data_IF_824611117982
#
_entry.id   IF_824611117982
#
_cell.length_a   1.000
_cell.length_b   1.000
_cell.length_c   1.000
_cell.angle_alpha   90.00
_cell.angle_beta   90.00
_cell.angle_gamma   90.00
#
_symmetry.space_group_name_H-M   'P 1'
#
loop_
_entity.id
_entity.type
_entity.pdbx_description
1 polymer ?
#
# COMPACT_ATOMS: atom_id res chain seq x y z
N UNK A 1 -26.85 51.85 20.91
CA UNK A 1 -26.29 51.40 22.27
C UNK A 1 -27.01 49.97 22.62
N UNK A 2 -25.84 49.00 22.16
CA UNK A 2 -26.07 47.96 21.89
C UNK A 2 -26.80 47.41 23.40
N UNK A 3 -27.42 46.16 23.93
CA UNK A 3 -28.00 46.29 25.00
C UNK A 3 -26.83 45.27 25.97
N UNK A 4 -26.81 45.13 27.24
CA UNK A 4 -25.82 44.32 28.12
C UNK A 4 -26.27 42.90 27.96
N UNK A 5 -27.30 42.00 26.79
CA UNK A 5 -28.05 40.83 26.32
C UNK A 5 -27.02 40.32 25.17
N UNK A 6 -27.13 41.61 24.88
CA UNK A 6 -26.07 41.01 23.09
C UNK A 6 -24.64 41.00 23.75
N UNK A 7 -24.15 41.71 24.20
CA UNK A 7 -22.86 41.51 24.85
C UNK A 7 -22.65 40.25 25.28
N UNK A 8 -23.60 39.74 26.45
CA UNK A 8 -23.36 38.59 26.81
C UNK A 8 -23.07 37.12 25.66
N UNK A 9 -24.33 37.27 24.55
CA UNK A 9 -24.24 36.45 23.35
C UNK A 9 -22.77 36.50 23.05
N UNK A 10 -22.37 37.84 22.45
CA UNK A 10 -21.03 37.78 21.49
C UNK A 10 -20.26 37.23 22.55
N UNK A 11 -20.08 37.60 23.97
CA UNK A 11 -18.81 37.10 24.71
C UNK A 11 -18.66 35.54 24.80
N UNK A 12 -20.38 34.83 24.96
CA UNK A 12 -20.43 32.96 24.81
C UNK A 12 -19.84 32.84 23.60
N UNK A 13 -20.07 33.62 22.23
CA UNK A 13 -19.74 33.00 20.84
C UNK A 13 -18.35 33.23 20.85
N UNK A 14 -17.86 34.28 20.95
CA UNK A 14 -15.92 34.54 21.41
C UNK A 14 -15.35 33.13 21.93
N UNK A 15 -16.15 32.74 22.96
CA UNK A 15 -15.60 31.58 24.12
C UNK A 15 -15.59 30.10 23.56
N UNK A 16 -16.83 30.13 22.63
CA UNK A 16 -16.97 28.85 21.76
C UNK A 16 -16.03 28.89 20.97
N UNK A 17 -15.78 30.07 20.07
CA UNK A 17 -14.25 29.91 19.14
C UNK A 17 -12.90 29.55 19.41
N UNK A 18 -12.28 29.50 20.91
CA UNK A 18 -11.05 29.42 21.39
C UNK A 18 -10.85 28.23 21.77
N UNK A 19 -11.32 26.67 21.53
CA UNK A 19 -11.15 25.41 21.83
C UNK A 19 -10.91 24.84 20.18
N UNK A 20 -10.19 25.20 19.53
CA UNK A 20 -9.24 24.51 18.50
C UNK A 20 -8.55 23.95 19.41
N UNK A 21 -8.42 22.62 19.80
CA UNK A 21 -7.35 22.01 20.48
C UNK A 21 -6.21 21.87 19.53
N UNK A 22 -4.89 22.57 19.04
CA UNK A 22 -4.49 22.56 17.81
C UNK A 22 -4.07 20.84 18.16
N UNK A 23 -4.05 20.08 17.24
CA UNK A 23 -3.34 18.85 16.57
C UNK A 23 -2.05 19.41 16.65
N UNK A 24 -1.34 18.90 17.86
CA UNK A 24 0.20 18.74 17.41
C UNK A 24 0.96 18.67 16.27
N UNK A 25 0.77 19.58 15.63
CA UNK A 25 1.66 19.97 14.29
C UNK A 25 3.00 19.22 14.36
N UNK A 26 3.10 17.99 13.93
CA UNK A 26 4.48 17.60 13.22
C UNK A 26 5.00 18.07 12.67
N UNK A 27 6.43 19.20 13.40
CA UNK A 27 7.46 20.08 12.44
C UNK A 27 7.76 19.10 11.94
N UNK A 28 8.05 18.97 10.45
CA UNK A 28 8.88 18.39 8.97
C UNK A 28 10.24 18.81 8.91
N UNK A 29 11.24 17.92 9.05
CA UNK A 29 12.38 18.93 8.53
C UNK A 29 12.35 18.78 7.04
N UNK A 30 12.01 18.40 6.16
CA UNK A 30 11.44 18.52 4.70
C UNK A 30 10.29 19.05 4.48
N UNK A 31 9.74 20.31 3.74
CA UNK A 31 8.52 20.34 3.34
C UNK A 31 8.32 20.40 1.96
N UNK A 32 7.48 20.07 1.47
CA UNK A 32 7.00 19.90 0.01
C UNK A 32 5.58 19.60 -0.26
N UNK A 33 5.28 19.50 -1.57
CA UNK A 33 3.89 19.33 -1.87
C UNK A 33 3.87 17.60 -2.53
N UNK A 34 2.62 16.59 -2.15
CA UNK A 34 2.55 15.00 -2.95
C UNK A 34 3.41 15.39 -4.45
N UNK A 35 3.92 14.48 -4.78
CA UNK A 35 4.15 15.24 -6.28
C UNK A 35 2.82 14.40 -7.30
N UNK A 36 2.65 14.95 -8.40
CA UNK A 36 1.74 14.24 -9.24
C UNK A 36 2.25 13.89 -10.38
N UNK A 37 1.60 12.49 -10.64
CA UNK A 37 2.04 11.90 -12.14
C UNK A 37 0.94 12.18 -13.09
N UNK A 38 1.58 12.08 -14.26
CA UNK A 38 0.76 12.35 -15.62
C UNK A 38 -0.62 11.09 -16.34
N UNK A 39 -0.24 9.98 -15.27
CA UNK A 39 -0.79 8.49 -15.45
C UNK A 39 -0.94 8.25 -13.98
N UNK A 40 -1.84 7.02 -14.31
CA UNK A 40 -2.40 5.82 -13.24
C UNK A 40 -1.54 4.80 -13.60
N UNK A 41 -0.62 4.62 -14.17
CA UNK A 41 -0.42 3.87 -14.97
C UNK A 41 1.10 3.42 -13.91
N UNK A 42 1.05 2.01 -13.20
CA UNK A 42 1.93 1.30 -12.32
C UNK A 42 2.17 -0.20 -12.35
N UNK A 43 3.46 -0.28 -11.59
CA UNK A 43 3.87 -1.78 -11.93
C UNK A 43 4.62 -2.01 -10.60
N UNK A 44 4.76 -3.35 -10.30
CA UNK A 44 5.50 -3.68 -9.12
C UNK A 44 6.81 -4.49 -9.67
N UNK A 45 7.78 -3.33 -9.77
CA UNK A 45 9.30 -3.37 -10.66
C UNK A 45 9.84 -4.81 -10.07
N UNK A 46 10.02 -5.62 -11.29
CA UNK A 46 11.29 -6.28 -11.00
C UNK A 46 12.90 -6.02 -11.70
N UNK A 47 11.98 -5.47 -13.51
CA UNK A 47 12.88 -4.44 -14.24
C UNK A 47 13.13 -3.11 -14.69
N UNK A 48 13.65 -2.32 -13.27
CA UNK A 48 13.31 -1.23 -13.91
C UNK A 48 13.64 -0.29 -15.48
N UNK A 49 14.69 -0.41 -16.27
CA UNK A 49 14.41 -0.19 -17.65
C UNK A 49 13.42 -0.77 -18.57
N UNK A 50 13.08 -1.73 -18.14
CA UNK A 50 11.90 -2.41 -19.14
C UNK A 50 10.04 -2.14 -18.56
N UNK A 51 10.83 -1.16 -17.07
CA UNK A 51 9.56 -0.47 -16.57
C UNK A 51 9.36 1.17 -16.85
N UNK A 52 10.11 1.39 -17.07
CA UNK A 52 10.84 2.61 -17.97
C UNK A 52 10.65 2.88 -18.77
N UNK A 53 10.63 1.71 -20.12
CA UNK A 53 10.32 1.72 -21.41
C UNK A 53 8.60 1.35 -21.77
N UNK A 54 7.99 0.68 -20.47
CA UNK A 54 6.70 0.73 -20.45
C UNK A 54 6.43 1.92 -20.05
N UNK A 55 6.93 3.13 -19.83
CA UNK A 55 6.45 4.14 -19.15
C UNK A 55 5.36 4.83 -18.07
N UNK A 56 6.05 3.84 -17.09
CA UNK A 56 5.09 3.60 -15.92
C UNK A 56 5.22 5.11 -15.19
N UNK A 57 4.86 5.45 -14.32
CA UNK A 57 4.03 6.37 -13.59
C UNK A 57 4.40 6.27 -12.16
N UNK A 58 3.59 5.17 -11.56
CA UNK A 58 3.92 4.55 -10.64
C UNK A 58 4.78 3.18 -10.23
N UNK A 59 5.15 3.18 -9.30
CA UNK A 59 6.04 1.47 -8.82
C UNK A 59 6.17 1.26 -7.58
N UNK A 60 5.77 0.24 -6.65
CA UNK A 60 5.31 -0.68 -5.59
C UNK A 60 6.90 -1.34 -5.37
N UNK A 61 7.72 -1.38 -4.72
CA UNK A 61 8.57 -2.17 -4.20
C UNK A 61 8.57 -2.66 -2.61
N UNK A 62 9.13 -3.93 -2.89
CA UNK A 62 8.80 -4.60 -1.30
C UNK A 62 10.04 -3.89 -0.37
N UNK A 63 10.10 -4.07 0.50
CA UNK A 63 10.90 -3.43 1.42
C UNK A 63 11.04 -4.28 2.83
N UNK A 64 12.04 -5.47 2.62
CA UNK A 64 11.88 -6.72 3.29
C UNK A 64 12.56 -5.91 5.13
N UNK A 65 12.10 -5.07 6.18
CA UNK A 65 12.61 -4.71 7.23
C UNK A 65 13.58 -5.57 7.80
N UNK A 66 13.04 -6.81 8.15
CA UNK A 66 13.96 -7.87 9.06
C UNK A 66 15.61 -7.85 8.29
N UNK A 67 16.02 -8.08 6.68
CA UNK A 67 16.58 -7.91 6.06
C UNK A 67 17.57 -6.54 6.25
N UNK A 68 17.03 -5.36 6.59
CA UNK A 68 17.96 -4.35 7.02
C UNK A 68 18.33 -4.63 8.08
N UNK A 69 17.57 -4.93 9.32
CA UNK A 69 17.85 -4.88 10.59
C UNK A 69 18.81 -5.32 11.18
N UNK A 70 19.57 -4.69 12.14
CA UNK A 70 20.56 -5.05 12.93
C UNK A 70 20.70 -5.22 14.38
N UNK A 71 20.57 -5.95 15.20
CA UNK A 71 20.32 -6.35 16.78
C UNK A 71 21.82 -5.60 17.18
N UNK A 72 21.00 -5.47 18.46
CA UNK A 72 22.38 -4.30 19.35
C UNK A 72 23.41 -5.45 19.53
N UNK A 73 24.65 -5.26 19.69
CA UNK A 73 25.36 -6.29 20.53
C UNK A 73 25.94 -7.14 18.91
N UNK A 74 25.41 -7.33 17.96
CA UNK A 74 25.76 -8.00 16.72
C UNK A 74 27.39 -7.21 15.87
N UNK A 75 28.15 -7.83 15.88
CA UNK A 75 29.91 -7.19 15.30
C UNK A 75 29.43 -6.13 14.30
N UNK A 76 29.66 -5.03 14.49
CA UNK A 76 29.43 -4.26 13.40
C UNK A 76 30.62 -4.67 12.52
N UNK A 77 30.01 -5.51 11.43
CA UNK A 77 30.60 -6.50 9.97
C UNK A 77 30.98 -5.03 8.80
N UNK A 78 31.84 -5.63 8.14
CA UNK A 78 31.80 -4.33 6.79
C UNK A 78 31.03 -4.12 5.90
N UNK A 79 29.60 -4.86 6.00
CA UNK A 79 28.63 -4.58 5.67
C UNK A 79 26.98 -3.95 6.56
N UNK A 80 27.43 -2.88 7.56
CA UNK A 80 26.98 -2.48 7.95
C UNK A 80 27.14 -0.85 8.11
N UNK A 81 25.89 0.09 8.09
CA UNK A 81 25.59 1.65 8.25
C UNK A 81 25.32 2.11 9.15
N UNK A 82 25.90 2.68 10.45
CA UNK A 82 25.15 2.60 11.49
C UNK A 82 24.65 4.18 11.23
N UNK A 83 23.50 4.54 12.10
CA UNK A 83 22.47 5.81 12.21
C UNK A 83 22.16 6.26 13.64
N UNK A 84 22.14 7.79 13.89
CA UNK A 84 21.97 8.46 15.15
C UNK A 84 19.96 8.45 15.18
N UNK A 85 19.65 8.12 16.10
CA UNK A 85 18.14 8.29 16.57
C UNK A 85 17.71 8.57 17.81
N UNK A 86 17.49 9.72 18.24
CA UNK A 86 16.77 9.87 19.57
C UNK A 86 17.74 9.61 20.74
N UNK A 87 19.44 9.98 20.32
CA UNK A 87 20.72 9.94 21.11
C UNK A 87 20.58 8.35 21.51
N UNK A 88 20.43 7.37 20.57
CA UNK A 88 20.96 5.56 20.39
C UNK A 88 21.56 5.57 19.17
N UNK A 89 22.68 4.88 18.73
CA UNK A 89 23.08 4.71 17.75
C UNK A 89 22.54 3.16 17.36
N UNK A 90 22.07 2.86 16.53
CA UNK A 90 21.12 1.86 15.36
C UNK A 90 22.10 1.34 14.05
N UNK A 91 21.86 0.57 13.67
CA UNK A 91 22.71 0.46 12.64
C UNK A 91 22.14 -0.86 11.43
N UNK A 92 22.35 -0.77 10.35
CA UNK A 92 21.36 -1.24 9.05
C UNK A 92 22.54 -2.08 8.12
N UNK A 93 21.91 -3.17 7.35
CA UNK A 93 22.54 -3.81 6.45
C UNK A 93 22.64 -2.98 5.66
N UNK A 94 23.90 -2.47 4.93
CA UNK A 94 24.31 -1.52 3.94
C UNK A 94 23.72 -2.05 2.62
N UNK A 95 24.30 -3.44 2.48
CA UNK A 95 24.17 -4.05 0.87
C UNK A 95 22.96 -4.07 0.07
N UNK A 96 22.42 -4.46 1.18
CA UNK A 96 20.86 -4.96 0.79
C UNK A 96 19.69 -3.11 0.74
N UNK A 97 20.27 -1.72 1.97
CA UNK A 97 20.09 -0.82 1.65
C UNK A 97 20.03 -0.14 0.21
N UNK A 98 21.77 -0.22 -0.03
CA UNK A 98 22.31 0.68 -1.32
C UNK A 98 21.18 -0.37 -2.17
N UNK A 99 20.83 -1.74 -2.86
CA UNK A 99 20.52 -2.28 -3.56
C UNK A 99 19.19 -1.85 -4.20
N UNK A 100 18.21 -1.52 -2.72
CA UNK A 100 16.76 -0.91 -2.73
C UNK A 100 16.96 0.68 -3.34
N UNK A 101 18.46 1.54 -2.67
CA UNK A 101 18.35 2.65 -3.01
C UNK A 101 18.59 2.74 -4.52
N UNK A 102 19.64 1.93 -5.04
CA UNK A 102 19.98 2.00 -6.33
C UNK A 102 18.49 1.83 -7.68
N UNK A 103 17.78 1.33 -7.38
CA UNK A 103 16.44 1.39 -7.89
C UNK A 103 15.84 2.33 -8.03
N UNK A 104 15.32 2.78 -6.58
CA UNK A 104 14.31 3.70 -6.25
C UNK A 104 14.63 4.60 -6.87
N UNK A 105 16.36 5.68 -6.91
CA UNK A 105 17.01 6.20 -7.43
C UNK A 105 16.65 6.59 -9.21
N UNK A 106 17.03 4.78 -9.61
CA UNK A 106 16.80 4.85 -11.24
C UNK A 106 15.61 4.80 -11.99
N UNK A 107 14.26 4.76 -10.67
CA UNK A 107 12.79 5.15 -11.03
C UNK A 107 12.81 6.38 -10.96
N UNK A 108 13.15 6.80 -9.65
CA UNK A 108 12.62 8.59 -9.34
C UNK A 108 13.08 9.50 -9.91
N UNK A 109 14.43 9.26 -10.74
CA UNK A 109 15.22 9.96 -11.31
C UNK A 109 14.57 10.38 -12.48
N UNK A 110 13.74 9.62 -13.49
CA UNK A 110 12.89 9.64 -14.35
C UNK A 110 11.53 9.94 -13.44
N UNK A 111 11.06 10.22 -12.93
CA UNK A 111 10.06 10.89 -12.43
C UNK A 111 8.80 9.96 -12.01
N UNK A 112 9.11 8.80 -12.12
CA UNK A 112 8.61 7.33 -10.88
C UNK A 112 8.09 7.80 -9.81
N UNK A 113 6.80 7.87 -9.35
CA UNK A 113 6.30 7.79 -7.82
C UNK A 113 6.70 6.44 -7.37
N UNK A 114 7.69 6.34 -6.17
CA UNK A 114 7.60 4.79 -5.97
C UNK A 114 6.91 4.98 -4.49
N UNK A 115 6.46 3.75 -4.39
CA UNK A 115 5.65 3.33 -2.97
C UNK A 115 6.65 2.14 -2.71
N UNK A 116 6.69 2.17 -1.19
CA UNK A 116 7.40 1.40 0.01
C UNK A 116 6.91 0.28 0.47
N UNK A 117 6.19 -0.77 -0.05
CA UNK A 117 5.68 -1.48 0.96
C UNK A 117 6.89 -2.44 2.14
N UNK A 118 6.23 -2.09 3.20
CA UNK A 118 6.90 -2.41 4.84
C UNK A 118 6.55 -3.39 4.87
N UNK A 119 7.51 -4.51 4.55
CA UNK A 119 6.90 -6.47 5.46
C UNK A 119 8.03 -6.13 6.41
N UNK A 120 7.34 -7.24 7.05
CA UNK A 120 8.51 -8.27 8.04
C UNK A 120 8.67 -10.07 7.92
N UNK A 121 9.64 -10.23 7.24
CA UNK A 121 9.77 -11.78 6.69
C UNK A 121 10.40 -12.22 8.08
N UNK A 122 10.01 -13.58 8.38
CA UNK A 122 10.68 -14.46 9.28
C UNK A 122 12.14 -14.59 8.41
N UNK A 123 13.28 -14.34 9.73
CA UNK A 123 14.25 -14.50 9.49
C UNK A 123 14.91 -15.43 9.79
N UNK A 124 16.16 -16.06 9.25
CA UNK A 124 16.88 -17.55 9.72
C UNK A 124 17.78 -16.84 10.90
N UNK A 125 17.90 -15.73 11.49
CA UNK A 125 18.60 -14.85 12.50
C UNK A 125 17.46 -14.93 13.75
N UNK A 126 17.00 -15.46 14.65
CA UNK A 126 16.29 -15.37 16.32
C UNK A 126 16.77 -14.22 16.40
N UNK A 127 17.87 -13.02 16.81
CA UNK A 127 17.84 -12.25 17.46
C UNK A 127 16.87 -11.22 16.44
N UNK A 128 17.14 -11.35 15.12
CA UNK A 128 16.46 -10.32 14.19
C UNK A 128 14.47 -10.66 14.38
N UNK A 129 14.54 -11.46 14.58
CA UNK A 129 12.73 -11.98 14.66
C UNK A 129 12.57 -11.54 15.76
N UNK A 130 13.27 -11.37 16.98
CA UNK A 130 12.78 -11.36 18.60
C UNK A 130 12.75 -9.65 18.52
N UNK A 131 13.71 -8.85 16.87
CA UNK A 131 13.39 -7.63 17.81
C UNK A 131 12.49 -7.40 16.65
N UNK A 132 11.95 -7.65 15.37
CA UNK A 132 11.17 -7.06 14.18
C UNK A 132 10.11 -7.86 14.35
N UNK A 133 9.78 -9.00 14.67
CA UNK A 133 8.54 -9.80 14.39
C UNK A 133 7.69 -9.43 15.89
N UNK A 134 6.24 -9.59 15.25
CA UNK A 134 5.51 -9.05 16.65
C UNK A 134 5.32 -10.39 18.09
N UNK A 135 5.29 -10.40 19.22
CA UNK A 135 6.17 -11.92 19.94
C UNK A 135 4.70 -12.96 20.19
N UNK A 136 4.11 -12.53 19.24
CA UNK A 136 2.34 -13.42 19.17
C UNK A 136 2.95 -13.95 17.44
N UNK A 137 3.64 -13.92 17.12
CA UNK A 137 3.91 -14.46 15.22
C UNK A 137 3.99 -15.62 15.69
N UNK A 138 3.15 -16.31 14.88
CA UNK A 138 2.99 -17.66 14.35
C UNK A 138 3.64 -18.70 13.08
N UNK A 139 4.98 -18.96 13.13
CA UNK A 139 5.48 -19.65 12.05
C UNK A 139 4.46 -20.66 11.36
N UNK A 140 3.53 -21.14 11.95
CA UNK A 140 2.78 -21.80 11.18
C UNK A 140 2.09 -21.50 9.90
N UNK A 141 2.05 -19.84 10.08
CA UNK A 141 1.51 -19.07 8.81
C UNK A 141 2.26 -19.19 7.38
N UNK A 142 1.55 -19.31 6.27
CA UNK A 142 2.04 -19.69 4.84
C UNK A 142 3.44 -19.26 4.58
N UNK A 143 2.70 -17.43 5.02
CA UNK A 143 3.68 -17.03 3.76
C UNK A 143 5.07 -16.33 4.78
N UNK A 144 5.13 -16.80 5.83
CA UNK A 144 6.23 -16.05 6.70
C UNK A 144 6.34 -14.93 7.25
N UNK A 145 5.34 -13.65 7.06
CA UNK A 145 5.12 -12.57 6.83
C UNK A 145 4.88 -12.21 8.32
N UNK A 146 4.80 -11.66 9.29
CA UNK A 146 4.73 -11.34 10.36
C UNK A 146 4.10 -9.40 10.19
N UNK A 147 3.14 -9.02 11.39
CA UNK A 147 3.90 -7.63 11.80
C UNK A 147 4.80 -7.12 12.83
N UNK A 148 5.06 -5.91 12.35
CA UNK A 148 6.49 -5.01 13.16
C UNK A 148 5.94 -5.76 14.61
N UNK A 149 7.12 -5.39 15.66
CA UNK A 149 6.87 -5.69 16.73
C UNK A 149 7.32 -4.19 17.48
N UNK A 150 5.64 -3.74 17.71
CA UNK A 150 5.79 -2.49 18.72
C UNK A 150 5.25 -3.01 19.98
N UNK A 151 5.47 -3.69 20.45
CA UNK A 151 5.02 -4.65 21.84
C UNK A 151 6.30 -4.75 22.92
N UNK A 152 6.97 -4.56 22.48
CA UNK A 152 8.78 -4.39 23.33
C UNK A 152 9.05 -3.08 22.54
N UNK A 153 9.45 -2.72 24.08
CA UNK A 153 10.41 -0.81 24.01
C UNK A 153 11.55 -1.06 22.72
N UNK A 154 11.87 -2.58 22.75
CA UNK A 154 13.22 -2.42 22.17
C UNK A 154 12.73 -2.46 20.51
N UNK A 155 12.03 -3.10 20.17
CA UNK A 155 11.28 -3.61 19.03
C UNK A 155 10.54 -2.32 18.45
N UNK A 156 9.65 -1.62 19.08
CA UNK A 156 8.75 -0.01 18.95
C UNK A 156 10.11 0.81 18.75
N UNK A 157 10.88 0.98 19.40
CA UNK A 157 12.16 1.94 19.19
C UNK A 157 13.15 1.99 18.07
N UNK A 158 13.41 0.35 17.71
CA UNK A 158 14.09 0.35 16.85
C UNK A 158 13.12 0.59 15.27
N UNK A 159 11.82 -0.13 15.33
CA UNK A 159 11.27 0.55 14.27
C UNK A 159 11.14 2.12 13.98
N UNK A 160 10.90 2.44 14.97
CA UNK A 160 10.46 4.15 14.83
C UNK A 160 11.91 4.85 14.17
N UNK A 161 12.84 4.43 14.90
CA UNK A 161 14.33 5.10 14.33
C UNK A 161 14.85 4.49 12.87
N UNK A 162 14.25 3.01 12.50
CA UNK A 162 14.25 2.70 11.44
C UNK A 162 13.90 3.04 10.42
N UNK A 163 12.59 3.74 10.61
CA UNK A 163 11.63 3.90 9.68
C UNK A 163 12.20 5.67 9.13
N UNK A 164 12.53 6.48 10.84
CA UNK A 164 12.57 7.51 10.33
C UNK A 164 14.01 7.83 9.70
N UNK A 165 14.80 7.24 9.62
CA UNK A 165 16.61 7.16 9.30
C UNK A 165 15.82 6.74 7.60
N UNK A 166 14.82 5.76 6.95
CA UNK A 166 14.72 5.32 5.75
C UNK A 166 13.87 6.82 5.28
N UNK A 167 13.06 7.24 5.60
CA UNK A 167 12.06 8.53 5.70
C UNK A 167 13.26 9.62 5.22
N UNK A 168 13.91 9.52 6.08
CA UNK A 168 14.94 11.00 5.95
C UNK A 168 15.66 10.79 4.23
N UNK A 169 16.50 9.76 4.32
CA UNK A 169 17.33 9.50 3.34
C UNK A 169 16.23 9.40 2.06
N UNK A 170 14.85 9.14 1.85
CA UNK A 170 14.54 9.34 0.56
C UNK A 170 13.39 10.36 0.38
N UNK A 171 13.45 11.51 1.77
CA UNK A 171 12.90 12.50 1.16
C UNK A 171 13.66 13.94 1.67
N UNK A 172 15.25 13.31 1.39
CA UNK A 172 16.27 14.34 0.91
C UNK A 172 16.33 14.94 -0.23
N UNK A 173 15.86 16.34 -0.75
CA UNK A 173 16.02 17.27 -1.31
C UNK A 173 16.74 17.08 -2.17
N UNK A 174 17.96 16.35 -2.02
CA UNK A 174 18.86 16.04 -2.86
C UNK A 174 19.11 14.90 -4.02
N UNK A 175 18.24 14.54 -3.35
CA UNK A 175 17.90 13.23 -4.47
C UNK A 175 18.90 12.17 -4.04
N UNK A 176 19.77 11.84 -3.71
CA UNK A 176 21.42 10.84 -3.40
C UNK A 176 21.02 9.75 -3.27
N UNK A 177 19.69 9.35 -2.61
CA UNK A 177 19.32 8.11 -2.63
C UNK A 177 17.70 7.71 -3.09
N UNK A 178 17.50 8.25 -4.20
CA UNK A 178 16.23 8.23 -4.82
C UNK A 178 14.64 8.86 -3.66
N UNK A 179 13.64 8.81 -4.46
CA UNK A 179 12.59 9.49 -3.56
C UNK A 179 11.70 8.29 -3.24
N UNK A 180 10.85 8.13 -2.25
CA UNK A 180 9.88 7.52 -2.03
C UNK A 180 8.93 8.29 -1.45
N UNK A 181 7.75 8.24 -2.62
CA UNK A 181 6.52 9.00 -2.04
C UNK A 181 5.31 8.78 -1.18
N UNK A 182 5.47 7.65 -0.95
CA UNK A 182 4.31 6.64 -0.22
C UNK A 182 5.25 5.69 0.43
N UNK A 183 4.33 4.91 1.63
CA UNK A 183 4.97 4.07 2.47
C UNK A 183 3.65 3.42 2.67
N UNK A 184 3.24 2.08 2.40
CA UNK A 184 2.41 1.58 2.66
C UNK A 184 3.04 -0.08 3.75
N UNK A 185 1.86 0.17 4.79
CA UNK A 185 2.58 -0.75 6.46
C UNK A 185 1.58 -1.84 6.03
N UNK A 186 2.55 -3.20 6.15
CA UNK A 186 1.86 -4.52 5.67
C UNK A 186 1.73 -4.80 4.84
N UNK A 187 1.16 -5.74 4.44
CA UNK A 187 0.19 -6.47 3.25
C UNK A 187 -0.64 -7.07 3.47
N UNK A 188 -2.24 -6.81 3.16
CA UNK A 188 -3.50 -7.09 3.15
C UNK A 188 -4.01 -7.66 4.69
N UNK A 189 -3.56 -6.26 5.61
CA UNK A 189 -3.41 -6.78 7.03
C UNK A 189 -5.05 -7.06 7.33
N UNK A 190 -5.90 -6.57 6.72
CA UNK A 190 -7.42 -7.68 7.66
C UNK A 190 -6.99 -9.28 6.93
N UNK A 191 -6.38 -9.64 6.53
CA UNK A 191 -6.10 -11.27 6.38
C UNK A 191 -4.96 -11.30 6.87
N UNK A 192 -4.32 -10.97 8.61
CA UNK A 192 -3.25 -10.71 8.82
C UNK A 192 -2.77 -11.69 9.50
N UNK A 193 -3.15 -13.33 9.07
CA UNK A 193 -2.91 -14.43 9.47
C UNK A 193 -1.93 -15.04 8.29
N UNK A 194 -2.11 -14.78 6.95
CA UNK A 194 -1.09 -14.62 6.20
C UNK A 194 -0.64 -13.66 5.42
N UNK A 195 -0.40 -12.75 5.79
CA UNK A 195 0.01 -10.99 5.12
C UNK A 195 0.82 -10.42 6.43
N UNK A 196 0.15 -10.31 7.15
CA UNK A 196 0.89 -9.33 8.34
C UNK A 196 0.24 -10.28 9.94
N UNK A 197 1.09 -11.11 10.48
CA UNK A 197 1.25 -12.11 11.53
C UNK A 197 1.02 -11.80 12.47
N UNK A 198 0.06 -11.78 13.34
CA UNK A 198 0.07 -11.51 15.13
C UNK A 198 -0.13 -12.83 15.59
N UNK A 199 -0.36 -13.75 15.16
CA UNK A 199 -0.90 -15.19 16.08
C UNK A 199 -2.69 -15.17 15.35
N UNK A 200 -3.36 -16.28 15.76
CA UNK A 200 -4.64 -15.92 15.93
C UNK A 200 -5.14 -15.01 16.83
N UNK A 201 -6.08 -13.97 16.23
CA UNK A 201 -6.24 -12.35 17.52
C UNK A 201 -7.77 -12.24 17.67
N UNK A 202 -8.19 -11.84 18.35
CA UNK A 202 -9.05 -10.94 18.20
C UNK A 202 -9.50 -9.66 17.29
N UNK A 203 -10.67 -9.05 16.56
CA UNK A 203 -10.56 -8.04 15.78
C UNK A 203 -10.17 -6.66 16.64
N UNK A 204 -10.47 -6.78 18.03
CA UNK A 204 -10.26 -5.28 18.56
C UNK A 204 -8.51 -5.55 19.04
N UNK A 205 -7.92 -6.61 19.04
CA UNK A 205 -6.54 -6.64 19.41
C UNK A 205 -5.53 -6.68 17.72
N UNK A 206 -6.38 -7.41 16.80
CA UNK A 206 -5.99 -6.65 15.72
C UNK A 206 -5.73 -5.14 15.19
N UNK A 207 -6.77 -4.44 15.39
CA UNK A 207 -7.11 -3.22 14.83
C UNK A 207 -6.21 -2.24 15.76
N UNK A 208 -6.20 -2.76 17.25
CA UNK A 208 -5.53 -1.80 18.14
C UNK A 208 -3.62 -1.70 18.25
N UNK A 209 -3.61 -3.30 17.49
CA UNK A 209 -1.96 -3.39 17.04
C UNK A 209 -1.54 -2.28 15.90
N UNK A 210 -2.33 -2.40 14.68
CA UNK A 210 -2.09 -2.38 13.99
C UNK A 210 -2.36 -0.38 13.74
N UNK A 211 -3.40 -0.33 14.39
CA UNK A 211 -3.67 1.38 14.47
C UNK A 211 -2.29 1.81 14.77
N UNK A 212 -1.60 1.53 16.24
CA UNK A 212 -0.36 2.12 16.82
C UNK A 212 0.57 1.42 15.56
N UNK A 213 0.70 0.96 15.11
CA UNK A 213 2.05 0.27 14.20
C UNK A 213 1.80 1.75 12.93
N UNK A 214 0.65 1.94 12.31
CA UNK A 214 0.43 3.29 11.23
C UNK A 214 0.64 4.32 11.67
N UNK A 215 0.22 4.84 13.03
CA UNK A 215 0.21 5.50 13.60
C UNK A 215 2.30 5.99 13.81
N UNK A 216 2.82 5.10 14.41
CA UNK A 216 3.99 5.33 14.74
C UNK A 216 4.75 5.41 13.49
N UNK A 217 4.96 4.46 11.85
CA UNK A 217 5.28 4.79 10.71
C UNK A 217 4.92 6.36 10.13
N UNK A 218 3.72 7.08 10.10
CA UNK A 218 2.69 8.19 10.01
C UNK A 218 3.69 9.04 11.17
N UNK A 219 3.92 8.99 12.25
CA UNK A 219 4.75 9.83 13.02
C UNK A 219 6.30 9.99 12.70
N UNK A 220 6.85 8.70 12.60
CA UNK A 220 8.37 8.51 11.63
C UNK A 220 8.29 9.66 10.79
N UNK A 221 7.72 8.95 9.27
CA UNK A 221 7.88 9.41 8.05
C UNK A 221 7.45 11.41 8.13
N UNK A 222 6.18 11.69 8.90
CA UNK A 222 6.02 13.01 9.02
C UNK A 222 6.90 14.26 9.46
N UNK A 223 7.61 13.50 10.74
CA UNK A 223 8.90 14.31 11.01
C UNK A 223 9.82 14.51 10.12
N UNK A 224 10.32 13.91 9.17
CA UNK A 224 11.39 13.83 7.95
C UNK A 224 10.72 14.66 7.01
N UNK A 225 9.74 14.18 6.63
CA UNK A 225 9.09 14.89 5.56
C UNK A 225 7.39 15.24 5.58
N UNK A 226 6.99 15.95 4.98
CA UNK A 226 5.46 16.80 5.04
C UNK A 226 4.64 16.25 3.88
N UNK A 227 5.19 15.39 2.88
CA UNK A 227 4.72 15.60 1.96
C UNK A 227 4.13 13.99 1.45
N UNK A 228 4.94 12.85 1.95
CA UNK A 228 5.08 11.55 1.74
C UNK A 228 3.36 10.88 2.51
N UNK A 229 3.14 10.19 1.48
CA UNK A 229 1.88 9.26 2.52
C UNK A 229 2.21 7.91 2.92
N UNK A 230 1.26 7.86 4.29
CA UNK A 230 1.15 6.62 4.91
C UNK A 230 -0.19 5.79 3.78
N UNK A 231 -0.17 4.43 3.75
CA UNK A 231 -1.24 3.80 3.38
C UNK A 231 -1.43 2.50 4.50
N UNK A 232 -2.45 2.26 4.28
CA UNK A 232 -3.16 0.83 4.99
C UNK A 232 -3.24 0.48 3.93
N UNK A 233 -2.53 -1.36 3.77
CA UNK A 233 -2.75 -2.08 3.11
C UNK A 233 -3.90 -2.94 3.51
N UNK A 234 -5.22 -3.09 2.14
CA UNK A 234 -6.45 -3.71 2.23
C UNK A 234 -6.72 -4.68 0.95
N UNK A 235 -7.15 -6.19 1.44
CA UNK A 235 -7.99 -6.62 0.02
C UNK A 235 -9.51 -6.76 -0.05
N UNK A 236 -9.49 -7.57 -1.25
CA UNK A 236 -10.82 -7.22 -1.66
C UNK A 236 -12.19 -7.60 -0.73
N UNK A 237 -11.90 -8.59 0.27
CA UNK A 237 -12.59 -9.35 0.88
C UNK A 237 -13.68 -8.12 1.65
N UNK A 238 -14.55 -7.53 1.73
CA UNK A 238 -14.82 -6.34 1.70
C UNK A 238 -16.09 -6.27 3.04
N UNK A 239 -16.99 -6.80 2.83
CA UNK A 239 -18.12 -7.15 4.52
C UNK A 239 -17.85 -8.76 4.84
N UNK A 240 -16.98 -9.60 4.26
CA UNK A 240 -16.73 -10.99 4.88
C UNK A 240 -15.76 -10.74 5.18
N UNK A 241 -14.96 -11.67 6.02
CA UNK A 241 -13.56 -12.12 5.65
C UNK A 241 -13.22 -13.19 5.01
N UNK A 242 -11.84 -13.29 4.72
CA UNK A 242 -11.32 -14.63 3.58
C UNK A 242 -12.03 -15.65 4.01
N UNK A 243 -12.50 -16.26 2.82
CA UNK A 243 -13.48 -17.70 3.55
C UNK A 243 -12.85 -18.98 3.94
N UNK A 244 -11.22 -18.87 3.65
CA UNK A 244 -10.66 -20.42 4.32
C UNK A 244 -10.02 -19.75 5.77
N UNK A 245 -10.04 -18.82 5.97
CA UNK A 245 -9.65 -18.50 7.30
C UNK A 245 -10.02 -18.52 8.38
N UNK A 246 -10.10 -18.75 9.72
CA UNK A 246 -10.46 -19.21 10.52
C UNK A 246 -10.95 -17.54 11.34
N UNK A 247 -11.82 -17.78 12.51
CA UNK A 247 -12.72 -16.93 12.81
C UNK A 247 -11.57 -15.43 13.45
N UNK A 248 -10.41 -16.18 13.64
CA UNK A 248 -9.23 -15.58 14.71
C UNK A 248 -8.32 -15.08 13.55
N UNK A 249 -8.21 -15.31 12.12
CA UNK A 249 -6.93 -14.89 11.40
C UNK A 249 -6.93 -14.18 10.45
N UNK A 250 -8.72 -14.01 10.08
CA UNK A 250 -9.08 -12.68 9.02
C UNK A 250 -10.20 -12.02 9.36
N UNK A 251 -10.43 -10.68 8.71
CA UNK A 251 -11.38 -9.61 9.19
C UNK A 251 -11.53 -9.04 7.66
N UNK A 252 -13.54 -8.52 7.92
CA UNK A 252 -13.68 -7.64 6.91
C UNK A 252 -12.85 -6.46 6.52
N UNK A 253 -12.27 -5.73 5.21
CA UNK A 253 -11.62 -4.63 5.13
C UNK A 253 -12.50 -3.64 5.43
N UNK A 254 -13.83 -3.53 5.13
CA UNK A 254 -14.56 -2.46 5.63
C UNK A 254 -14.52 -2.43 7.11
N UNK A 255 -14.71 -3.28 8.11
CA UNK A 255 -14.59 -3.43 9.50
C UNK A 255 -13.71 -2.49 10.38
N UNK A 256 -12.29 -2.81 9.43
CA UNK A 256 -10.66 -1.92 10.00
C UNK A 256 -11.26 -0.69 9.68
N UNK A 257 -11.30 -0.56 8.71
CA UNK A 257 -11.90 1.15 8.22
C UNK A 257 -13.14 2.05 9.21
N UNK A 258 -14.28 1.26 9.44
CA UNK A 258 -15.43 1.53 10.45
C UNK A 258 -14.45 2.12 11.78
N UNK A 259 -13.86 0.87 12.32
CA UNK A 259 -12.70 1.18 13.54
C UNK A 259 -11.92 2.16 13.44
N UNK A 260 -11.31 2.76 12.36
CA UNK A 260 -10.45 3.57 12.20
C UNK A 260 -11.02 4.77 11.87
N UNK A 261 -11.85 5.07 11.36
CA UNK A 261 -12.85 6.69 11.72
C UNK A 261 -13.83 6.73 12.89
N UNK A 262 -13.90 5.47 13.51
CA UNK A 262 -14.50 5.42 14.85
C UNK A 262 -13.50 6.21 15.83
N UNK A 263 -12.02 5.72 15.82
CA UNK A 263 -10.87 6.45 16.46
C UNK A 263 -10.79 7.34 16.16
N UNK A 264 -10.96 7.95 15.33
CA UNK A 264 -10.87 9.70 14.70
C UNK A 264 -11.45 10.77 14.77
N UNK A 265 -12.61 9.94 15.17
CA UNK A 265 -13.90 10.64 15.61
C UNK A 265 -13.67 10.91 17.75
N UNK A 266 -13.66 9.90 18.06
CA UNK A 266 -13.63 9.68 19.68
C UNK A 266 -12.51 10.22 19.99
N UNK A 267 -11.50 10.70 19.56
CA UNK A 267 -9.69 10.87 20.21
C UNK A 267 -9.38 12.02 18.64
N UNK A 268 -9.95 12.98 18.44
CA UNK A 268 -9.65 13.95 16.86
C UNK A 268 -8.09 14.43 17.14
N UNK A 269 -7.83 14.75 18.42
CA UNK A 269 -6.16 14.92 18.62
C UNK A 269 -5.08 14.06 18.28
N UNK A 270 -5.57 12.73 17.97
CA UNK A 270 -5.08 11.39 18.28
C UNK A 270 -5.48 10.74 16.66
N UNK A 271 -5.87 11.22 15.88
CA UNK A 271 -6.32 10.94 14.41
C UNK A 271 -5.01 11.71 13.37
N UNK A 272 -4.77 10.84 12.30
CA UNK A 272 -3.80 11.05 11.38
C UNK A 272 -4.09 11.35 9.83
N UNK A 273 -3.43 11.22 9.24
CA UNK A 273 -3.73 11.58 7.90
C UNK A 273 -3.18 10.02 7.29
N UNK A 274 -3.82 9.14 7.19
CA UNK A 274 -3.61 7.98 6.76
C UNK A 274 -4.40 7.73 5.57
N UNK A 275 -3.84 6.88 4.75
CA UNK A 275 -4.36 6.76 3.04
C UNK A 275 -4.80 4.85 2.66
N UNK A 276 -5.49 4.49 1.66
CA UNK A 276 -5.72 3.17 1.56
C UNK A 276 -4.85 2.65 0.60
N UNK A 277 -4.04 1.39 0.37
CA UNK A 277 -3.51 0.65 -0.72
C UNK A 277 -4.66 -0.64 -1.11
N UNK A 278 -5.20 -0.35 -1.92
CA UNK A 278 -6.29 -1.57 -2.33
C UNK A 278 -6.08 -2.54 -3.07
N UNK A 279 -6.62 -3.43 -3.20
CA UNK A 279 -6.30 -4.74 -3.69
C UNK A 279 -7.28 -5.58 -4.50
N UNK A 280 -8.06 -4.89 -5.65
CA UNK A 280 -9.39 -5.33 -5.98
C UNK A 280 -9.07 -6.39 -7.13
N UNK A 281 -8.47 -7.71 -6.47
CA UNK A 281 -7.98 -8.48 -7.25
C UNK A 281 -9.69 -9.10 -7.99
N UNK A 282 -9.60 -9.96 -8.85
CA UNK A 282 -10.88 -10.69 -9.18
C UNK A 282 -11.56 -11.86 -8.02
N UNK A 283 -12.72 -11.82 -7.85
CA UNK A 283 -13.00 -12.35 -6.58
C UNK A 283 -12.52 -14.58 -6.65
N UNK A 284 -12.13 -14.53 -8.08
CA UNK A 284 -11.40 -15.74 -7.96
C UNK A 284 -10.00 -15.94 -8.96
N UNK A 285 -8.81 -15.81 -8.20
CA UNK A 285 -7.82 -15.42 -8.60
C UNK A 285 -7.32 -16.24 -10.30
N UNK A 286 -7.73 -17.47 -10.16
CA UNK A 286 -7.50 -18.20 -11.72
C UNK A 286 -8.62 -17.89 -12.52
N UNK A 287 -9.71 -16.69 -12.38
CA UNK A 287 -10.60 -16.38 -13.33
C UNK A 287 -10.28 -14.73 -13.79
N UNK A 288 -9.97 -14.62 -14.36
CA UNK A 288 -9.31 -12.82 -14.56
C UNK A 288 -10.85 -12.02 -14.86
N UNK A 289 -11.62 -12.69 -15.94
CA UNK A 289 -12.57 -11.96 -15.95
C UNK A 289 -13.73 -11.63 -15.08
N UNK A 290 -13.41 -10.50 -14.25
CA UNK A 290 -13.76 -9.83 -13.07
C UNK A 290 -15.29 -9.71 -13.52
N UNK A 291 -15.78 -9.02 -14.44
CA UNK A 291 -17.26 -8.74 -15.07
C UNK A 291 -17.98 -9.30 -14.54
N UNK A 292 -17.66 -11.08 -14.57
CA UNK A 292 -18.20 -11.96 -13.90
C UNK A 292 -18.57 -12.39 -12.64
N UNK A 293 -17.43 -11.02 -11.47
CA UNK A 293 -17.74 -11.32 -10.24
C UNK A 293 -19.35 -11.69 -9.64
N UNK A 294 -19.15 -12.33 -8.58
CA UNK A 294 -20.76 -13.06 -8.64
C UNK A 294 -21.09 -11.94 -7.14
N UNK A 295 -19.76 -11.79 -6.77
CA UNK A 295 -20.16 -11.04 -4.75
C UNK A 295 -19.73 -10.07 -4.98
N UNK A 296 -19.05 -9.38 -6.34
CA UNK A 296 -19.38 -7.73 -5.99
C UNK A 296 -20.44 -7.34 -6.57
N UNK A 297 -21.14 -7.03 -5.49
CA UNK A 297 -22.45 -5.86 -6.17
C UNK A 297 -22.32 -4.86 -5.74
N UNK A 298 -23.11 -4.02 -6.48
CA UNK A 298 -23.27 -2.51 -6.47
C UNK A 298 -23.66 -1.86 -5.33
N UNK A 299 -23.41 -2.02 -4.33
CA UNK A 299 -23.85 -1.81 -3.14
C UNK A 299 -22.70 -1.56 -2.57
N UNK A 300 -22.88 -0.61 -1.04
CA UNK A 300 -21.69 -0.32 -0.27
C UNK A 300 -21.59 -1.56 0.71
N UNK A 301 -22.61 -2.35 0.96
CA UNK A 301 -22.51 -3.70 1.55
C UNK A 301 -21.97 -4.89 1.00
N UNK A 302 -21.38 -4.94 -0.28
CA UNK A 302 -21.23 -6.00 -0.96
C UNK A 302 -20.04 -7.18 -0.24
N UNK A 303 -20.21 -7.70 -0.41
CA UNK A 303 -19.44 -9.28 -0.07
C UNK A 303 -17.75 -8.87 -0.49
N UNK A 304 -17.53 -8.50 -1.62
CA UNK A 304 -16.72 -8.10 -2.12
C UNK A 304 -16.18 -6.79 -2.91
N UNK A 305 -15.43 -5.78 -3.09
CA UNK A 305 -14.64 -5.02 -3.70
C UNK A 305 -13.56 -5.45 -4.63
N UNK A 306 -13.70 -5.52 -6.08
CA UNK A 306 -13.17 -5.66 -7.17
C UNK A 306 -13.29 -4.67 -8.05
N UNK A 307 -12.43 -5.30 -9.65
CA UNK A 307 -12.88 -3.96 -10.43
C UNK A 307 -14.47 -3.67 -11.05
N UNK A 308 -14.92 -4.88 -10.91
CA UNK A 308 -16.43 -5.11 -11.12
C UNK A 308 -17.64 -3.77 -10.42
N UNK A 309 -16.81 -3.18 -8.91
CA UNK A 309 -17.82 -2.81 -8.38
C UNK A 309 -17.10 -1.84 -7.84
N UNK A 310 -15.69 -1.48 -8.15
CA UNK A 310 -14.19 -0.82 -7.25
C UNK A 310 -15.22 1.18 -7.18
N UNK A 311 -16.17 1.56 -7.74
CA UNK A 311 -16.82 2.72 -7.39
C UNK A 311 -17.21 2.80 -5.57
N UNK A 312 -17.76 1.55 -5.19
CA UNK A 312 -18.41 1.65 -4.10
C UNK A 312 -17.06 1.82 -2.81
N UNK A 313 -15.44 1.70 -2.84
CA UNK A 313 -14.58 1.73 -2.21
C UNK A 313 -14.63 3.26 -2.38
N UNK A 314 -14.38 4.37 -3.63
CA UNK A 314 -14.26 5.72 -3.56
C UNK A 314 -15.67 6.49 -2.96
N UNK A 315 -16.82 5.82 -3.05
CA UNK A 315 -17.93 6.10 -2.60
C UNK A 315 -18.22 6.58 -0.96
N UNK A 316 -17.63 5.06 -0.78
CA UNK A 316 -17.36 4.88 1.12
C UNK A 316 -16.40 5.61 1.51
N UNK A 317 -15.54 6.18 1.39
CA UNK A 317 -14.69 7.01 1.21
C UNK A 317 -14.69 8.16 1.52
N UNK A 318 -15.54 8.59 0.11
CA UNK A 318 -15.74 9.63 0.33
C UNK A 318 -16.89 10.48 1.63
N UNK A 319 -17.43 9.44 2.44
CA UNK A 319 -18.26 9.82 3.86
C UNK A 319 -17.29 10.63 4.64
N UNK A 320 -17.86 11.68 5.39
CA UNK A 320 -17.84 12.57 6.34
C UNK A 320 -16.71 11.94 7.34
N UNK A 321 -17.12 11.26 7.74
CA UNK A 321 -16.72 10.28 8.99
C UNK A 321 -15.15 9.70 8.76
N UNK A 322 -14.89 9.29 7.47
CA UNK A 322 -13.72 8.75 6.96
C UNK A 322 -12.92 10.03 6.36
N UNK A 323 -13.00 11.46 6.52
CA UNK A 323 -12.05 12.07 5.74
C UNK A 323 -10.79 12.45 6.56
N UNK A 324 -10.10 13.16 6.55
CA UNK A 324 -9.28 14.09 7.60
C UNK A 324 -9.34 15.26 7.27
N UNK A 325 -9.56 16.14 8.28
CA UNK A 325 -9.93 17.94 7.65
C UNK A 325 -10.31 18.23 6.72
N UNK A 326 -11.26 17.10 6.89
CA UNK A 326 -12.46 17.67 5.33
C UNK A 326 -12.19 17.66 4.08
N UNK A 327 -11.06 16.52 4.45
CA UNK A 327 -10.04 16.23 2.82
C UNK A 327 -10.22 14.09 2.33
N UNK A 328 -10.96 13.98 1.59
CA UNK A 328 -10.72 12.43 1.46
C UNK A 328 -9.93 12.08 1.69
N UNK A 329 -9.78 10.76 1.80
CA UNK A 329 -8.52 9.75 2.04
C UNK A 329 -8.14 9.57 0.06
N UNK A 330 -6.82 9.51 0.25
CA UNK A 330 -6.52 9.11 -1.05
C UNK A 330 -6.25 7.60 -1.43
N UNK A 331 -6.48 7.12 -2.34
CA UNK A 331 -6.34 5.45 -3.13
C UNK A 331 -5.55 5.01 -4.17
N UNK A 332 -4.29 4.25 -3.17
CA UNK A 332 -3.94 3.65 -4.57
C UNK A 332 -4.44 2.06 -4.46
N UNK A 333 -4.10 1.17 -6.27
CA UNK A 333 -4.20 0.64 -6.55
C UNK A 333 -2.66 -0.42 -6.24
N UNK A 334 -2.31 -0.61 -5.18
CA UNK A 334 -1.26 -1.19 -5.03
C UNK A 334 -0.62 -2.54 -5.26
N UNK A 335 -1.23 -3.28 -5.43
CA UNK A 335 -1.22 -4.63 -5.90
C UNK A 335 -2.89 -5.72 -6.42
N UNK A 336 -2.41 -5.67 -7.83
CA UNK A 336 -3.57 -6.10 -8.40
C UNK A 336 -3.35 -6.80 -9.83
N UNK A 337 -3.56 -7.99 -10.43
CA UNK A 337 -3.06 -8.95 -11.23
C UNK A 337 -4.01 -10.07 -12.10
N UNK A 338 -4.13 -10.27 -13.07
CA UNK A 338 -5.09 -11.26 -14.03
C UNK A 338 -4.32 -12.38 -14.50
N UNK A 339 -4.84 -13.30 -14.12
CA UNK A 339 -3.86 -14.20 -13.89
C UNK A 339 -4.37 -14.81 -15.68
N UNK A 340 -3.19 -15.81 -16.36
CA UNK A 340 -3.37 -16.12 -17.79
C UNK A 340 -4.12 -17.41 -17.59
N UNK A 341 -5.56 -17.78 -18.15
CA UNK A 341 -5.83 -19.05 -18.07
C UNK A 341 -4.78 -19.97 -18.75
N UNK A 342 -5.47 -21.48 -18.88
CA UNK A 342 -4.76 -22.16 -19.84
C UNK A 342 -5.29 -22.52 -21.34
N UNK A 343 -4.92 -22.41 -21.91
CA UNK A 343 -5.55 -22.72 -23.73
C UNK A 343 -5.08 -21.76 -24.52
N UNK A 344 -5.50 -22.16 -25.47
CA UNK A 344 -5.02 -20.77 -26.73
C UNK A 344 -5.22 -19.29 -26.56
N UNK A 345 -6.25 -19.17 -26.01
CA UNK A 345 -6.81 -17.78 -25.97
C UNK A 345 -6.21 -17.02 -24.23
N UNK A 346 -5.71 -17.98 -23.37
CA UNK A 346 -5.35 -17.55 -22.12
C UNK A 346 -4.51 -15.85 -22.19
N UNK A 347 -3.75 -15.47 -23.09
CA UNK A 347 -3.11 -14.24 -22.67
C UNK A 347 -4.04 -13.13 -23.30
N UNK A 348 -4.63 -13.70 -24.10
CA UNK A 348 -5.75 -12.54 -25.12
C UNK A 348 -6.79 -12.24 -23.52
N UNK A 349 -7.54 -13.19 -23.20
CA UNK A 349 -8.45 -13.09 -21.74
C UNK A 349 -7.78 -12.29 -20.64
N UNK A 350 -6.20 -12.20 -20.41
CA UNK A 350 -5.95 -12.11 -19.57
C UNK A 350 -5.37 -10.00 -19.71
N UNK A 351 -4.86 -10.27 -21.31
CA UNK A 351 -4.73 -8.86 -21.26
C UNK A 351 -5.72 -7.74 -21.87
N UNK A 352 -7.39 -8.36 -21.77
CA UNK A 352 -8.40 -7.77 -21.97
C UNK A 352 -9.04 -7.45 -20.26
N UNK A 353 -8.89 -8.56 -19.37
CA UNK A 353 -9.31 -7.83 -18.50
C UNK A 353 -8.43 -6.79 -17.67
N UNK A 354 -7.04 -6.82 -18.28
CA UNK A 354 -6.27 -5.48 -17.97
C UNK A 354 -6.93 -4.24 -18.31
N UNK A 355 -7.18 -4.43 -19.72
CA UNK A 355 -7.79 -3.37 -20.41
C UNK A 355 -9.48 -2.99 -20.07
N UNK A 356 -10.11 -3.41 -19.79
CA UNK A 356 -11.21 -3.19 -19.17
C UNK A 356 -10.73 -2.56 -17.44
N UNK A 357 -10.01 -3.21 -16.65
CA UNK A 357 -10.07 -2.73 -15.44
C UNK A 357 -9.30 -0.89 -15.37
N UNK A 358 -8.19 -1.23 -16.56
CA UNK A 358 -7.50 0.13 -16.80
C UNK A 358 -8.59 1.24 -17.47
N UNK A 359 -9.61 1.09 -17.81
CA UNK A 359 -10.12 2.10 -18.81
C UNK A 359 -11.36 2.56 -17.79
N UNK A 360 -11.91 1.39 -16.98
CA UNK A 360 -12.73 1.84 -15.42
C UNK A 360 -12.22 2.78 -14.40
N UNK A 361 -10.72 2.62 -14.23
CA UNK A 361 -9.89 3.53 -13.15
C UNK A 361 -9.68 5.00 -14.19
N UNK A 362 -9.27 4.86 -15.62
CA UNK A 362 -8.94 6.46 -15.67
C UNK A 362 -10.30 7.20 -15.77
N UNK A 363 -11.82 6.53 -15.28
CA UNK A 363 -12.80 7.44 -15.72
C UNK A 363 -13.27 7.31 -13.89
N UNK A 364 -12.43 6.78 -13.45
CA UNK A 364 -13.18 6.58 -11.88
C UNK A 364 -12.43 7.72 -11.08
N UNK A 365 -12.84 8.87 -10.46
CA UNK A 365 -12.84 9.56 -9.71
C UNK A 365 -11.76 8.92 -8.13
N UNK A 366 -10.64 9.84 -7.35
CA UNK A 366 -10.26 9.15 -6.08
C UNK A 366 -9.50 7.82 -6.39
N UNK A 367 -9.19 7.31 -7.67
CA UNK A 367 -8.18 6.41 -7.58
C UNK A 367 -6.38 7.18 -8.17
N UNK A 368 -5.84 7.09 -7.23
CA UNK A 368 -4.20 8.20 -7.66
C UNK A 368 -3.51 7.14 -8.72
N UNK A 369 -3.48 5.75 -8.38
CA UNK A 369 -2.31 4.65 -9.12
C UNK A 369 -3.16 3.34 -9.46
N UNK A 370 -2.51 2.50 -10.37
CA UNK A 370 -2.94 1.58 -10.70
C UNK A 370 -1.93 1.11 -10.76
N UNK A 371 -1.21 0.25 -9.73
CA UNK A 371 -0.07 -0.40 -9.91
C UNK A 371 -0.08 -2.07 -10.46
N UNK A 372 0.00 -2.22 -11.00
CA UNK A 372 -0.26 -3.67 -11.34
C UNK A 372 1.11 -4.69 -10.79
N UNK A 373 0.69 -6.31 -10.63
CA UNK A 373 1.09 -7.36 -9.94
C UNK A 373 0.95 -8.27 -10.83
N UNK A 374 2.48 -8.42 -11.95
CA UNK A 374 2.99 -8.46 -11.73
C UNK A 374 4.23 -8.41 -12.93
N UNK A 375 5.48 -7.80 -12.95
CA UNK A 375 5.87 -7.66 -14.42
C UNK A 375 6.55 -8.85 -14.93
N UNK A 376 7.07 -9.76 -14.12
CA UNK A 376 7.03 -11.16 -15.03
C UNK A 376 6.61 -12.41 -14.07
N UNK A 377 5.89 -13.70 -14.62
CA UNK A 377 5.66 -14.56 -14.03
C UNK A 377 6.52 -14.87 -12.78
N UNK A 378 5.90 -15.37 -11.39
CA UNK A 378 6.60 -16.14 -10.58
C UNK A 378 6.15 -17.57 -10.08
N UNK A 379 7.14 -18.25 -10.02
CA UNK A 379 7.33 -19.76 -9.79
C UNK A 379 6.42 -20.12 -8.31
N UNK A 380 6.87 -19.28 -7.14
CA UNK A 380 6.09 -19.42 -6.01
C UNK A 380 4.40 -18.75 -5.76
N UNK A 381 4.01 -18.25 -6.88
CA UNK A 381 2.86 -17.94 -6.52
C UNK A 381 1.33 -18.94 -6.66
N UNK A 382 1.59 -19.70 -6.38
CA UNK A 382 0.31 -20.81 -6.32
C UNK A 382 -0.51 -21.22 -7.76
N UNK A 383 0.35 -21.14 -8.87
CA UNK A 383 0.43 -21.36 -10.05
C UNK A 383 -0.84 -20.35 -10.49
N UNK A 384 -0.22 -19.15 -9.87
CA UNK A 384 -0.89 -17.73 -10.94
C UNK A 384 -0.02 -17.14 -11.86
N UNK A 385 -0.34 -17.08 -12.86
CA UNK A 385 0.63 -16.27 -14.26
C UNK A 385 0.16 -15.21 -14.14
N UNK A 386 0.30 -13.99 -13.77
CA UNK A 386 -0.22 -12.58 -13.33
C UNK A 386 1.14 -11.40 -13.93
N UNK A 387 2.35 -12.33 -14.70
CA UNK A 387 3.26 -11.23 -15.20
C UNK A 387 2.82 -10.74 -16.55
N UNK A 388 3.13 -9.64 -17.11
CA UNK A 388 3.61 -9.06 -18.38
C UNK A 388 4.23 -9.70 -19.25
N UNK A 389 5.11 -10.42 -18.23
CA UNK A 389 6.14 -11.50 -18.95
C UNK A 389 5.92 -12.79 -19.05
N UNK A 390 6.60 -13.38 -19.72
CA UNK A 390 6.70 -15.00 -18.79
C UNK A 390 8.04 -15.43 -18.21
N UNK A 391 8.34 -16.18 -17.38
CA UNK A 391 9.83 -17.25 -17.37
C UNK A 391 9.67 -18.04 -17.43
N UNK A 392 10.40 -18.30 -18.40
CA UNK A 392 10.79 -19.48 -18.86
C UNK A 392 11.80 -20.58 -18.33
N UNK A 393 11.88 -21.80 -18.41
CA UNK A 393 13.30 -22.40 -17.90
C UNK A 393 14.39 -22.19 -18.30
N UNK A 394 14.61 -21.77 -19.25
CA UNK A 394 15.52 -21.14 -19.65
C UNK A 394 16.23 -19.85 -19.36
N UNK A 395 15.55 -19.45 -18.38
CA UNK A 395 15.55 -17.87 -17.73
C UNK A 395 15.07 -17.18 -18.81
N UNK A 396 14.60 -16.82 -20.02
CA UNK A 396 14.41 -16.09 -20.62
C UNK A 396 12.65 -15.34 -20.60
N UNK A 397 12.41 -14.18 -21.12
CA UNK A 397 11.08 -13.50 -20.60
C UNK A 397 10.45 -12.88 -21.53
N UNK A 398 9.84 -13.46 -22.39
CA UNK A 398 8.66 -13.69 -23.34
C UNK A 398 7.88 -11.98 -23.34
N UNK A 399 7.51 -11.64 -23.89
CA UNK A 399 6.34 -10.44 -23.51
C UNK A 399 4.89 -11.26 -23.93
N UNK A 400 4.05 -11.65 -22.73
CA UNK A 400 2.70 -11.33 -23.54
C UNK A 400 1.63 -10.73 -23.73
N UNK A 401 0.59 -10.91 -24.10
CA UNK A 401 -0.13 -9.68 -25.18
C UNK A 401 -0.37 -8.95 -24.14
N UNK A 402 -0.93 -9.03 -23.01
CA UNK A 402 -0.98 -7.59 -21.71
C UNK A 402 0.09 -6.90 -21.78
N UNK A 403 1.72 -7.32 -22.15
CA UNK A 403 2.67 -6.54 -22.33
C UNK A 403 2.34 -4.86 -23.29
N UNK A 404 1.77 -5.30 -24.36
CA UNK A 404 1.23 -4.30 -25.42
C UNK A 404 0.13 -3.31 -25.13
N UNK A 405 -1.04 -4.31 -24.31
CA UNK A 405 -1.74 -3.40 -23.70
C UNK A 405 -1.26 -2.40 -22.68
N UNK A 406 -0.41 -3.13 -21.75
CA UNK A 406 -0.10 -2.19 -20.61
C UNK A 406 0.88 -0.62 -21.22
N UNK A 407 1.83 -0.83 -21.93
CA UNK A 407 2.50 0.15 -23.13
C UNK A 407 1.70 1.22 -23.70
N UNK A 408 0.46 0.76 -23.94
CA UNK A 408 -0.37 1.96 -24.82
C UNK A 408 -0.84 2.52 -24.06
N UNK A 409 -1.27 1.70 -22.45
CA UNK A 409 -2.94 2.03 -21.49
C UNK A 409 -2.89 3.69 -21.63
N UNK A 410 -1.86 4.43 -21.78
CA UNK A 410 -2.36 6.10 -21.43
C UNK A 410 -1.62 6.60 -22.61
N UNK A 411 -1.68 6.17 -23.78
CA UNK A 411 -0.92 7.00 -25.35
C UNK A 411 -2.45 7.04 -25.90
N UNK A 412 -1.35 7.51 -26.86
CA UNK A 412 -3.15 7.81 -28.04
C UNK A 412 -3.45 6.46 -28.83
N UNK A 413 -2.45 5.65 -28.97
CA UNK A 413 -2.91 4.37 -29.65
C UNK A 413 -3.56 2.89 -28.76
N UNK A 414 -3.99 3.63 -27.53
CA UNK A 414 -4.69 2.73 -26.31
C UNK A 414 -5.79 1.80 -27.49
N UNK A 415 -6.74 2.58 -28.26
CA UNK A 415 -7.84 2.39 -28.58
C UNK A 415 -7.70 0.94 -28.82
N UNK A 416 -7.16 1.15 -30.48
CA UNK A 416 -6.45 0.24 -31.65
C UNK A 416 -5.86 -0.70 -30.92
N UNK A 417 -5.18 -0.45 -29.83
CA UNK A 417 -4.35 -1.71 -28.78
C UNK A 417 -5.33 -2.39 -27.97
N UNK A 418 -6.27 -1.71 -27.59
CA UNK A 418 -7.43 -2.49 -26.54
C UNK A 418 -8.63 -3.24 -27.45
N UNK A 419 -8.59 -2.48 -29.08
CA UNK A 419 -9.81 -2.80 -29.94
C UNK A 419 -10.22 -4.77 -29.61
N UNK A 420 -9.16 -5.72 -29.80
CA UNK A 420 -9.33 -6.98 -29.23
C UNK A 420 -10.04 -7.72 -28.16
N UNK A 421 -9.65 -6.44 -27.37
CA UNK A 421 -10.80 -6.86 -25.54
C UNK A 421 -12.06 -6.67 -26.09
N UNK A 422 -12.73 -6.03 -26.82
CA UNK A 422 -14.46 -5.91 -27.21
C UNK A 422 -15.34 -7.12 -26.72
N UNK A 423 -14.66 -7.56 -28.00
CA UNK A 423 -15.55 -8.90 -27.89
C UNK A 423 -15.90 -10.12 -26.56
N UNK A 424 -14.57 -10.00 -26.05
CA UNK A 424 -13.75 -10.49 -24.90
C UNK A 424 -14.35 -10.35 -23.71
N UNK A 425 -15.03 -9.09 -23.58
CA UNK A 425 -15.51 -7.99 -22.07
C UNK A 425 -16.81 -7.72 -22.62
N UNK A 426 -17.61 -8.37 -23.84
CA UNK A 426 -18.76 -8.01 -24.19
C UNK A 426 -19.50 -7.13 -24.55
N UNK A 427 -18.68 -5.84 -24.99
CA UNK A 427 -19.13 -4.76 -25.24
C UNK A 427 -18.73 -4.26 -26.44
N UNK A 428 -19.50 -3.60 -27.27
CA UNK A 428 -19.15 -3.03 -28.62
C UNK A 428 -18.64 -1.34 -28.81
N UNK A 429 -18.09 -0.86 -27.70
CA UNK A 429 -17.33 0.03 -27.38
C UNK A 429 -16.84 0.25 -26.03
N UNK A 430 -15.52 1.08 -26.13
CA UNK A 430 -14.93 1.47 -24.59
C UNK A 430 -15.48 2.59 -24.56
#
# INVERSE_FOLDING_TARGET
MITPMERFFLAVALLCMSQLTSAQTIESKYQGEFPTATSKKGLQVEMADDALALGVKHATMNIDLARLAVPAGQPAGGDTLSFESDGHTYAVRKGYLEALESTIRTLSDEGVLVYAILLVYESGDPAVNQLMLHPKYDSAAPNHLGAPNIETDEGRRYLEALIGFLAERWSNPSGEHGRVVGYIVGNEVNSHWYWNNIGGASFDELADVYWQTLKLVHHAVRRQASWPRVYVSLEHHWSIRYPAADADQAFASRKLLDDFARRGQESPDDNFDWHVAFHPYPENLFEPRFWNDQTALPTIDSPRITFKNLEQLTSYLAQPELRYQGQPRHVILSEQGFHTPDGPDGEAIQAAAYCAAYRKIAELDGIDAFILHRHVDHPHEGGLRLGLRTREPDGSRRAKKIYECFRTADTPEWREAFEFALPIVGRESW
#
